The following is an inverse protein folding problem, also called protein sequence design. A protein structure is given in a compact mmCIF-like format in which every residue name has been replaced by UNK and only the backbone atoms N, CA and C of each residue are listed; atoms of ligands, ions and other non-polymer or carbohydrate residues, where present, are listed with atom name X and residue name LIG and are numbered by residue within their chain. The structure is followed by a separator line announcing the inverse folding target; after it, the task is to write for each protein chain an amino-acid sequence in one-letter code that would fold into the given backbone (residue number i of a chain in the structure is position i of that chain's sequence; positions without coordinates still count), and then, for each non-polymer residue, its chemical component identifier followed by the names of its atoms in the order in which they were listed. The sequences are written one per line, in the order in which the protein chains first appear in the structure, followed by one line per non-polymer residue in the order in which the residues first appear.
data_IF_766894400205
#
_entry.id   IF_766894400205
#
_cell.length_a   1.000
_cell.length_b   1.000
_cell.length_c   1.000
_cell.angle_alpha   90.00
_cell.angle_beta   90.00
_cell.angle_gamma   90.00
#
_symmetry.space_group_name_H-M   'P 1'
#
loop_
_entity.id
_entity.type
_entity.pdbx_description
1 polymer ?
#
# COMPACT_ATOMS: atom_id res chain seq x y z
N UNK A 1 45.99 11.53 4.05
CA UNK A 1 44.38 12.53 4.42
C UNK A 1 43.23 11.85 3.47
N UNK A 2 43.56 10.65 3.68
CA UNK A 2 42.61 10.13 2.63
C UNK A 2 40.47 10.04 3.29
N UNK A 3 40.09 11.40 2.72
CA UNK A 3 38.72 11.77 2.98
C UNK A 3 38.03 10.44 2.62
N UNK A 4 36.97 9.92 3.21
CA UNK A 4 36.36 8.82 2.36
C UNK A 4 34.98 9.49 2.15
N UNK A 5 34.77 9.52 0.99
CA UNK A 5 33.26 9.89 0.30
C UNK A 5 31.88 9.43 1.03
N UNK A 6 31.27 10.31 1.23
CA UNK A 6 29.74 10.27 1.61
C UNK A 6 29.28 9.10 1.16
N UNK A 7 28.22 7.98 1.43
CA UNK A 7 27.16 7.09 1.28
C UNK A 7 25.80 8.27 1.00
N UNK A 8 26.12 8.63 -0.26
CA UNK A 8 24.57 8.26 -1.02
C UNK A 8 23.72 6.77 -0.72
N UNK A 9 22.74 7.08 0.38
CA UNK A 9 22.30 5.67 0.63
C UNK A 9 20.70 6.40 -0.14
N UNK A 10 21.00 6.32 -1.49
CA UNK A 10 19.69 6.02 -2.02
C UNK A 10 19.72 4.81 -2.43
N UNK A 11 19.31 3.78 -2.22
CA UNK A 11 19.02 2.58 -2.95
C UNK A 11 17.34 1.83 -2.45
N UNK A 12 16.07 2.93 -2.45
CA UNK A 12 14.98 2.25 -2.59
C UNK A 12 14.70 1.42 -3.33
N UNK A 13 15.46 0.36 -3.43
CA UNK A 13 15.70 -1.15 -4.34
C UNK A 13 13.91 -1.93 -3.90
N UNK A 14 13.18 -1.24 -4.28
CA UNK A 14 11.78 -2.22 -4.20
C UNK A 14 12.50 -3.70 -4.85
N UNK A 15 12.96 -4.75 -3.96
CA UNK A 15 13.32 -6.14 -4.59
C UNK A 15 11.74 -7.06 -4.66
N UNK A 16 11.00 -7.22 -5.44
CA UNK A 16 10.28 -7.53 -5.71
C UNK A 16 10.23 -9.07 -5.89
N UNK A 17 11.03 -10.14 -5.16
CA UNK A 17 11.51 -11.05 -5.22
C UNK A 17 10.09 -12.15 -4.28
N UNK A 18 9.35 -11.92 -3.52
CA UNK A 18 8.32 -11.82 -2.71
C UNK A 18 7.02 -11.59 -2.43
N UNK A 19 6.64 -11.08 -3.91
CA UNK A 19 5.45 -10.35 -3.61
C UNK A 19 4.69 -9.46 -2.47
N UNK A 20 5.85 -9.33 -1.48
CA UNK A 20 5.78 -8.30 -0.26
C UNK A 20 6.78 -6.78 -0.89
N UNK A 21 6.04 -6.04 -0.13
CA UNK A 21 6.60 -4.61 0.34
C UNK A 21 7.52 -4.86 1.21
N UNK A 22 8.94 -4.87 0.97
CA UNK A 22 9.40 -3.93 2.34
C UNK A 22 10.01 -2.51 2.64
N UNK A 23 9.36 -2.23 3.58
CA UNK A 23 9.60 -0.69 4.16
C UNK A 23 10.74 -0.52 5.36
N UNK A 24 11.78 -0.02 5.25
CA UNK A 24 12.65 -0.24 6.14
C UNK A 24 13.00 1.19 6.35
N UNK A 25 12.80 1.63 7.86
CA UNK A 25 12.75 3.12 8.26
C UNK A 25 12.95 3.29 9.48
N UNK A 26 14.11 4.19 10.03
CA UNK A 26 13.94 4.43 11.27
C UNK A 26 12.65 5.52 11.53
N UNK A 27 11.88 5.92 12.29
CA UNK A 27 11.51 6.64 13.29
C UNK A 27 11.93 7.13 14.50
N UNK A 28 12.24 8.37 14.63
CA UNK A 28 12.14 9.00 15.73
C UNK A 28 11.33 9.41 16.22
N UNK A 29 10.93 8.86 17.63
CA UNK A 29 9.65 9.47 18.51
C UNK A 29 10.05 9.70 20.10
N UNK A 30 9.41 11.01 20.32
CA UNK A 30 9.49 10.87 22.02
C UNK A 30 8.57 10.25 22.69
N UNK A 31 9.47 9.94 23.83
CA UNK A 31 8.65 9.24 24.79
C UNK A 31 6.97 9.96 24.83
N UNK A 32 6.24 8.95 25.32
CA UNK A 32 4.88 9.05 25.11
C UNK A 32 4.03 7.91 23.75
N UNK A 33 3.27 8.36 23.17
CA UNK A 33 2.51 7.91 22.07
C UNK A 33 2.79 8.03 20.89
N UNK A 34 2.89 7.33 19.91
CA UNK A 34 3.29 7.95 18.70
C UNK A 34 2.68 7.41 17.55
N UNK A 35 2.64 7.65 16.14
CA UNK A 35 1.59 7.21 15.06
C UNK A 35 2.50 7.09 14.05
N UNK A 36 2.75 5.96 13.18
CA UNK A 36 3.24 6.13 11.71
C UNK A 36 2.46 5.45 10.62
N UNK A 37 2.21 6.67 9.47
CA UNK A 37 1.09 6.34 8.44
C UNK A 37 2.17 6.42 7.65
N UNK A 38 2.09 4.54 6.97
CA UNK A 38 2.45 4.34 5.90
C UNK A 38 1.31 4.50 4.35
N UNK A 39 1.45 5.38 3.44
CA UNK A 39 1.16 5.64 2.52
C UNK A 39 1.38 5.43 1.05
N UNK A 40 0.89 4.26 0.58
CA UNK A 40 0.80 3.72 -0.61
C UNK A 40 0.05 3.77 -1.88
N UNK A 41 0.28 3.88 -3.18
CA UNK A 41 -0.27 3.90 -4.26
C UNK A 41 -0.30 2.37 -5.05
N UNK A 42 -1.43 1.28 -4.82
CA UNK A 42 -1.20 0.27 -5.80
C UNK A 42 -1.42 0.72 -7.33
N UNK A 43 -0.64 0.27 -8.13
CA UNK A 43 -1.33 -0.13 -9.18
C UNK A 43 -1.42 -1.70 -9.73
N UNK A 44 -2.69 -1.72 -10.07
CA UNK A 44 -3.39 -3.05 -10.02
C UNK A 44 -3.56 -3.43 -11.29
N UNK A 45 -3.38 -4.57 -12.27
CA UNK A 45 -3.85 -5.03 -13.45
C UNK A 45 -4.53 -6.09 -13.11
N UNK A 46 -5.39 -6.17 -14.21
CA UNK A 46 -6.36 -7.09 -13.90
C UNK A 46 -5.95 -8.47 -15.06
N UNK A 47 -5.37 -9.22 -13.84
CA UNK A 47 -5.40 -10.88 -14.73
C UNK A 47 -6.84 -11.27 -14.96
N UNK A 48 -7.17 -11.16 -16.02
CA UNK A 48 -8.60 -11.96 -16.79
C UNK A 48 -8.35 -13.67 -16.80
N UNK A 49 -8.55 -14.14 -16.14
CA UNK A 49 -8.58 -15.83 -16.05
C UNK A 49 -9.85 -16.35 -17.44
N UNK A 50 -8.84 -16.40 -18.55
CA UNK A 50 -9.54 -17.04 -19.51
C UNK A 50 -10.92 -18.12 -19.45
N UNK A 51 -10.61 -19.03 -18.47
CA UNK A 51 -11.63 -19.79 -18.48
C UNK A 51 -13.09 -18.95 -17.90
N UNK A 52 -12.96 -17.87 -17.62
CA UNK A 52 -14.00 -16.31 -17.08
C UNK A 52 -14.17 -15.70 -18.08
N UNK A 53 -13.53 -15.91 -19.74
CA UNK A 53 -13.97 -15.38 -20.79
C UNK A 53 -15.14 -16.17 -22.01
N UNK A 54 -15.38 -17.24 -21.31
CA UNK A 54 -15.80 -18.38 -22.02
C UNK A 54 -17.55 -17.87 -21.43
N UNK A 55 -18.17 -17.48 -21.93
CA UNK A 55 -19.42 -16.99 -21.75
C UNK A 55 -20.42 -15.98 -20.78
N UNK A 56 -19.21 -14.65 -20.72
CA UNK A 56 -19.49 -13.82 -19.85
C UNK A 56 -19.93 -12.87 -20.24
N UNK A 57 -21.14 -11.71 -20.06
CA UNK A 57 -20.88 -10.67 -20.37
C UNK A 57 -19.93 -9.68 -20.07
N UNK A 58 -19.82 -8.47 -20.99
CA UNK A 58 -18.78 -7.39 -20.54
C UNK A 58 -19.63 -6.99 -19.31
N UNK A 59 -20.54 -6.52 -19.53
CA UNK A 59 -21.21 -6.15 -18.57
C UNK A 59 -21.23 -6.20 -16.95
N UNK A 60 -21.52 -7.81 -16.76
CA UNK A 60 -21.28 -8.49 -15.69
C UNK A 60 -19.54 -8.51 -14.94
N UNK A 61 -18.49 -8.46 -16.12
CA UNK A 61 -17.22 -7.87 -15.72
C UNK A 61 -17.02 -6.84 -15.15
N UNK A 62 -17.65 -6.06 -16.19
CA UNK A 62 -17.71 -3.94 -15.32
C UNK A 62 -17.93 -3.78 -13.63
N UNK A 63 -19.53 -4.63 -13.75
CA UNK A 63 -20.13 -4.67 -13.00
C UNK A 63 -18.85 -4.99 -11.27
N UNK A 64 -18.45 -6.62 -11.66
CA UNK A 64 -17.53 -7.37 -10.61
C UNK A 64 -15.78 -6.30 -10.30
N UNK A 65 -15.98 -5.57 -11.30
CA UNK A 65 -14.72 -4.78 -11.29
C UNK A 65 -14.96 -3.45 -10.42
N UNK A 66 -16.48 -2.77 -10.85
CA UNK A 66 -16.92 -1.75 -10.10
C UNK A 66 -17.20 -2.28 -8.66
N UNK A 67 -17.28 -3.28 -8.19
CA UNK A 67 -17.95 -3.25 -6.86
C UNK A 67 -16.19 -3.38 -6.35
N UNK A 68 -14.96 -4.09 -7.21
CA UNK A 68 -13.99 -4.43 -6.32
C UNK A 68 -12.93 -2.49 -6.48
N UNK A 69 -13.06 -2.16 -7.37
CA UNK A 69 -13.22 -0.47 -7.22
C UNK A 69 -13.38 0.12 -6.12
N UNK A 70 -14.75 0.29 -5.78
CA UNK A 70 -15.42 1.00 -5.14
C UNK A 70 -15.56 0.35 -3.91
N UNK A 71 -15.18 1.59 -2.72
CA UNK A 71 -14.89 0.59 -1.27
C UNK A 71 -16.29 0.66 -0.82
N UNK A 72 -16.44 -0.64 -0.18
CA UNK A 72 -17.46 -0.98 1.04
C UNK A 72 -17.66 0.22 1.60
N UNK A 73 -19.19 0.67 1.97
CA UNK A 73 -19.66 1.92 2.06
C UNK A 73 -19.86 3.14 1.27
N UNK A 74 -19.22 3.12 0.40
CA UNK A 74 -19.62 3.71 -1.24
C UNK A 74 -21.21 3.56 -1.66
N UNK A 75 -21.72 4.39 -2.48
CA UNK A 75 -23.44 4.25 -2.72
C UNK A 75 -23.33 3.24 -3.74
N UNK A 76 -24.81 2.93 -4.01
CA UNK A 76 -25.06 2.58 -5.72
C UNK A 76 -24.92 3.21 -6.71
N UNK A 77 -24.84 4.33 -6.30
CA UNK A 77 -24.53 5.70 -7.34
C UNK A 77 -22.83 5.74 -8.42
N UNK A 78 -22.23 5.25 -6.87
CA UNK A 78 -20.50 5.39 -7.11
C UNK A 78 -20.11 4.31 -7.96
N UNK A 79 -20.85 3.04 -7.59
CA UNK A 79 -20.70 1.65 -8.58
C UNK A 79 -21.15 1.57 -9.78
N UNK A 80 -22.67 2.40 -10.11
CA UNK A 80 -22.98 2.68 -11.70
C UNK A 80 -22.34 3.20 -12.50
N UNK A 81 -21.53 4.57 -11.24
CA UNK A 81 -20.74 5.21 -12.50
C UNK A 81 -19.81 4.93 -12.71
N UNK A 82 -18.64 3.99 -11.79
CA UNK A 82 -17.78 3.42 -12.15
C UNK A 82 -18.03 2.51 -13.18
N UNK A 83 -19.05 1.63 -13.11
CA UNK A 83 -19.48 0.63 -14.08
C UNK A 83 -19.63 1.40 -15.98
N UNK A 84 -20.19 2.26 -15.49
CA UNK A 84 -20.32 2.80 -16.87
C UNK A 84 -19.30 3.40 -17.46
N UNK A 85 -18.15 4.32 -16.69
CA UNK A 85 -17.13 4.58 -17.08
C UNK A 85 -15.70 3.29 -17.67
N UNK A 86 -15.97 2.03 -17.07
CA UNK A 86 -15.20 1.13 -17.78
C UNK A 86 -15.87 -0.02 -18.74
N UNK A 87 -17.55 0.90 -18.94
CA UNK A 87 -18.41 0.42 -19.94
C UNK A 87 -17.71 0.58 -21.18
N UNK A 88 -17.69 2.38 -20.66
CA UNK A 88 -17.32 3.43 -22.34
C UNK A 88 -15.43 3.09 -22.44
N UNK A 89 -15.07 2.19 -21.47
CA UNK A 89 -13.65 1.95 -21.90
C UNK A 89 -13.24 1.71 -23.26
N UNK A 90 -12.45 1.71 -24.37
CA UNK A 90 -12.40 0.95 -25.62
C UNK A 90 -11.26 0.06 -25.26
N UNK A 91 -10.99 0.15 -24.62
CA UNK A 91 -9.50 -0.70 -23.60
C UNK A 91 -9.72 -2.15 -23.53
N UNK A 92 -8.61 -2.98 -23.74
CA UNK A 92 -9.22 -4.83 -23.29
C UNK A 92 -8.97 -4.65 -21.86
N UNK A 93 -9.49 -4.95 -20.98
CA UNK A 93 -9.78 -5.26 -19.54
C UNK A 93 -8.49 -5.26 -19.25
N UNK A 94 -7.92 -6.79 -19.78
CA UNK A 94 -6.26 -6.30 -19.45
C UNK A 94 -5.64 -5.94 -19.57
N UNK A 95 -5.54 -4.62 -19.99
CA UNK A 95 -4.87 -3.29 -20.60
C UNK A 95 -5.65 -2.01 -19.33
N UNK A 96 -6.30 -2.58 -18.47
CA UNK A 96 -6.38 -1.48 -17.62
C UNK A 96 -5.59 -1.57 -16.27
N UNK A 97 -4.51 -0.52 -15.89
CA UNK A 97 -4.32 -0.56 -14.68
C UNK A 97 -5.04 0.49 -13.96
N UNK A 98 -5.19 0.00 -12.71
CA UNK A 98 -5.90 1.27 -11.82
C UNK A 98 -5.34 1.14 -10.83
N UNK A 99 -5.30 2.63 -9.82
CA UNK A 99 -4.44 3.46 -8.63
C UNK A 99 -5.37 2.89 -7.43
N UNK A 100 -5.22 1.91 -6.72
CA UNK A 100 -6.28 2.01 -5.24
C UNK A 100 -4.94 2.57 -4.07
N UNK A 101 -4.86 3.85 -3.25
CA UNK A 101 -4.49 4.51 -2.38
C UNK A 101 -4.98 3.17 -1.58
N UNK A 102 -3.69 2.96 -0.76
CA UNK A 102 -3.92 2.18 0.59
C UNK A 102 -2.60 3.16 2.06
N UNK A 103 -3.34 3.39 3.17
CA UNK A 103 -3.35 4.04 4.25
C UNK A 103 -2.94 2.45 5.57
N UNK A 104 -1.85 2.58 5.95
CA UNK A 104 -1.75 1.54 6.78
C UNK A 104 -1.45 2.87 8.05
N UNK A 105 -2.27 2.49 9.17
CA UNK A 105 -2.24 3.48 10.40
C UNK A 105 -1.46 2.02 11.50
N UNK A 106 -0.21 2.23 12.18
CA UNK A 106 0.14 1.90 13.44
C UNK A 106 0.60 2.92 14.36
N UNK A 107 -0.32 2.45 15.16
CA UNK A 107 -0.11 3.22 16.31
C UNK A 107 0.76 2.58 17.68
N UNK A 108 1.77 3.07 18.70
CA UNK A 108 2.98 2.90 19.01
C UNK A 108 2.62 3.21 20.26
N UNK A 109 2.01 2.25 21.36
CA UNK A 109 2.24 2.94 22.56
C UNK A 109 3.15 2.50 23.62
N UNK A 110 4.08 2.91 23.87
CA UNK A 110 5.13 2.62 24.95
C UNK A 110 4.70 2.81 26.65
N UNK A 111 3.96 1.70 27.16
CA UNK A 111 4.09 1.89 28.46
C UNK A 111 5.22 2.07 29.34
N UNK A 112 6.55 1.23 29.00
CA UNK A 112 7.33 1.53 29.92
C UNK A 112 8.48 2.03 28.76
N UNK A 113 8.89 3.60 28.38
CA UNK A 113 9.82 4.24 27.85
C UNK A 113 11.39 3.54 28.61
N UNK A 114 12.21 2.75 27.51
CA UNK A 114 13.51 3.26 28.19
C UNK A 114 14.10 4.61 28.51
N UNK A 115 14.70 4.54 29.50
CA UNK A 115 15.37 5.72 30.07
C UNK A 115 16.95 5.50 29.54
N UNK A 116 17.20 7.22 28.90
CA UNK A 116 18.69 7.18 28.68
C UNK A 116 19.25 7.51 30.06
N UNK A 117 20.61 7.60 30.47
CA UNK A 117 21.28 7.75 31.61
C UNK A 117 21.11 9.37 31.58
N UNK A 118 21.48 10.13 30.10
CA UNK A 118 21.10 11.70 30.25
C UNK A 118 20.36 11.84 29.22
N UNK A 119 19.67 13.39 28.76
CA UNK A 119 18.82 13.83 28.16
C UNK A 119 18.76 13.83 26.77
N UNK A 120 20.40 13.37 26.23
CA UNK A 120 20.66 13.90 24.72
C UNK A 120 20.74 12.74 24.48
N UNK A 121 20.71 11.10 24.65
CA UNK A 121 20.89 10.01 24.20
C UNK A 121 19.33 9.36 23.22
N UNK A 122 20.02 9.12 22.46
CA UNK A 122 18.65 8.47 21.58
C UNK A 122 19.10 7.10 21.93
N UNK A 123 17.66 5.98 22.40
CA UNK A 123 17.93 4.52 22.36
C UNK A 123 17.65 3.83 20.77
N UNK A 124 18.56 3.42 20.38
CA UNK A 124 18.09 2.49 18.88
C UNK A 124 17.30 1.41 19.24
N UNK A 125 16.00 1.10 18.66
CA UNK A 125 15.74 -0.16 19.15
C UNK A 125 14.85 -0.84 17.83
N UNK A 126 15.38 -1.71 17.28
CA UNK A 126 15.34 -2.42 16.55
C UNK A 126 13.60 -2.78 16.81
N UNK A 127 12.80 -2.64 15.64
CA UNK A 127 11.44 -3.05 15.43
C UNK A 127 10.96 -3.60 13.96
N UNK A 128 10.22 -4.66 14.46
CA UNK A 128 9.63 -5.06 12.97
C UNK A 128 8.13 -5.58 13.08
N UNK A 129 7.34 -4.92 12.36
CA UNK A 129 5.86 -5.10 11.94
C UNK A 129 5.75 -5.51 10.64
N UNK A 130 5.09 -7.00 10.66
CA UNK A 130 4.33 -7.39 9.94
C UNK A 130 3.07 -7.09 9.57
N UNK A 131 2.38 -6.53 8.94
CA UNK A 131 0.98 -6.61 8.25
C UNK A 131 0.58 -7.14 6.92
N UNK A 132 -0.27 -7.87 6.91
CA UNK A 132 -1.45 -8.68 5.81
C UNK A 132 -2.45 -7.77 5.22
N UNK A 133 -1.88 -7.46 4.37
CA UNK A 133 -2.90 -6.78 3.51
C UNK A 133 -4.32 -7.22 2.59
N UNK A 134 -5.30 -7.86 2.53
CA UNK A 134 -6.00 -7.94 1.79
C UNK A 134 -6.84 -7.28 0.79
N UNK A 135 -7.06 -7.31 -0.87
CA UNK A 135 -7.45 -6.36 -1.73
C UNK A 135 -8.92 -6.26 -1.77
#
# INVERSE_FOLDING_TARGET
MDMEPARDVDNDSLDTEDDKIHITRAVNTSPGNGEVIICAALYLKLKLNPALQEGNNREKQMARLAELLVPEGSGKRERSFCQHILLKSKSVLQNLVFVKPLQVKLQIDTEDHPKAENTKEIILTESRVEVNVSL
#
